data_IF_602423189597
#
_entry.id   IF_602423189597
#
_cell.length_a   1.000
_cell.length_b   1.000
_cell.length_c   1.000
_cell.angle_alpha   90.00
_cell.angle_beta   90.00
_cell.angle_gamma   90.00
#
_symmetry.space_group_name_H-M   'P 1'
#
loop_
_entity.id
_entity.type
_entity.pdbx_description
1 polymer ?
#
# COMPACT_ATOMS: atom_id res chain seq x y z
N UNK A 1 -27.57 12.29 -27.92
CA UNK A 1 -26.64 11.15 -27.91
C UNK A 1 -25.47 12.75 -27.90
N UNK A 2 -25.46 14.06 -28.41
CA UNK A 2 -24.14 14.94 -27.51
C UNK A 2 -23.95 15.07 -26.47
N UNK A 3 -24.93 15.05 -25.66
CA UNK A 3 -24.19 15.31 -24.09
C UNK A 3 -23.55 14.26 -23.69
N UNK A 4 -24.00 12.70 -23.82
CA UNK A 4 -23.55 11.36 -23.26
C UNK A 4 -21.56 11.68 -24.24
N UNK A 5 -21.91 11.98 -25.30
CA UNK A 5 -20.61 12.02 -25.84
C UNK A 5 -19.58 12.65 -25.76
N UNK A 6 -20.13 13.99 -25.40
CA UNK A 6 -19.49 15.27 -24.71
C UNK A 6 -19.03 14.62 -23.21
N UNK A 7 -19.73 14.43 -22.24
CA UNK A 7 -19.63 14.30 -21.20
C UNK A 7 -18.80 13.03 -20.80
N UNK A 8 -18.53 11.97 -21.75
CA UNK A 8 -17.36 10.95 -22.35
C UNK A 8 -16.31 11.32 -22.55
N UNK A 9 -16.42 12.25 -23.18
CA UNK A 9 -15.13 12.97 -23.73
C UNK A 9 -14.36 14.04 -22.61
N UNK A 10 -15.21 14.74 -21.92
CA UNK A 10 -15.01 15.12 -20.75
C UNK A 10 -14.05 14.37 -19.50
N UNK A 11 -15.03 13.56 -19.76
CA UNK A 11 -14.14 12.23 -18.67
C UNK A 11 -12.97 12.00 -18.71
N UNK A 12 -12.69 11.61 -19.99
CA UNK A 12 -11.62 10.74 -20.74
C UNK A 12 -10.48 12.04 -20.25
N UNK A 13 -10.61 12.94 -20.91
CA UNK A 13 -9.70 14.08 -20.56
C UNK A 13 -9.52 14.05 -18.62
N UNK A 14 -10.20 14.17 -17.92
CA UNK A 14 -9.75 14.33 -16.56
C UNK A 14 -9.65 13.15 -15.96
N UNK A 15 -9.63 11.84 -16.05
CA UNK A 15 -9.45 10.94 -15.99
C UNK A 15 -7.54 10.48 -15.70
N UNK A 16 -6.72 11.18 -16.58
CA UNK A 16 -5.16 10.97 -16.06
C UNK A 16 -4.95 11.46 -15.23
N UNK A 17 -5.26 13.32 -14.71
CA UNK A 17 -5.13 14.16 -13.47
C UNK A 17 -5.47 13.06 -12.42
N UNK A 18 -6.55 12.90 -12.35
CA UNK A 18 -7.54 11.53 -11.13
C UNK A 18 -5.84 11.00 -10.87
N UNK A 19 -5.63 10.17 -12.01
CA UNK A 19 -4.94 8.88 -11.30
C UNK A 19 -3.82 8.85 -11.13
N UNK A 20 -3.15 10.61 -11.68
CA UNK A 20 -1.81 10.78 -11.22
C UNK A 20 -1.62 11.13 -9.60
N UNK A 21 -2.69 11.39 -9.21
CA UNK A 21 -3.10 12.40 -7.98
C UNK A 21 -3.02 10.97 -7.06
N UNK A 22 -3.69 10.05 -7.44
CA UNK A 22 -3.94 8.79 -6.51
C UNK A 22 -2.27 8.17 -6.74
N UNK A 23 -1.71 8.04 -7.57
CA UNK A 23 -0.58 7.74 -7.50
C UNK A 23 0.42 8.42 -6.83
N UNK A 24 0.59 9.80 -6.23
CA UNK A 24 1.09 10.61 -6.03
C UNK A 24 0.89 10.14 -4.30
N UNK A 25 -0.28 10.02 -3.91
CA UNK A 25 -0.77 9.48 -2.72
C UNK A 25 0.09 7.95 -2.27
N UNK A 26 -0.06 6.69 -3.10
CA UNK A 26 0.34 6.10 -3.24
C UNK A 26 1.62 6.35 -2.87
N UNK A 27 2.85 6.89 -3.77
CA UNK A 27 4.07 7.49 -3.40
C UNK A 27 4.34 7.45 -1.69
N UNK A 28 3.59 8.85 -1.74
CA UNK A 28 4.10 9.55 -0.33
C UNK A 28 3.46 8.21 1.12
N UNK A 29 2.89 7.46 1.32
CA UNK A 29 1.78 6.27 2.00
C UNK A 29 3.14 5.46 1.59
N UNK A 30 3.81 4.99 0.78
CA UNK A 30 4.66 4.08 0.86
C UNK A 30 5.48 4.17 1.36
N UNK A 31 6.27 5.56 0.80
CA UNK A 31 7.61 6.36 1.96
C UNK A 31 7.30 6.51 3.59
N UNK A 32 5.76 6.45 3.66
CA UNK A 32 5.79 7.07 5.08
C UNK A 32 6.00 5.07 5.65
N UNK A 33 5.19 4.26 4.79
CA UNK A 33 5.07 2.68 5.82
C UNK A 33 6.49 2.83 5.67
N UNK A 34 7.75 2.79 5.03
CA UNK A 34 8.94 2.61 5.45
C UNK A 34 9.29 2.84 6.44
N UNK A 35 9.23 4.07 7.09
CA UNK A 35 9.72 4.89 8.14
C UNK A 35 9.35 4.16 9.40
N UNK A 36 7.96 4.03 9.30
CA UNK A 36 7.05 3.05 10.25
C UNK A 36 7.98 1.58 10.47
N UNK A 37 7.76 0.75 9.10
CA UNK A 37 9.00 -0.29 9.07
C UNK A 37 10.35 -0.22 9.83
N UNK A 38 10.93 0.61 9.49
CA UNK A 38 12.11 0.79 9.30
C UNK A 38 12.23 1.19 11.41
N UNK A 39 11.18 1.68 12.21
CA UNK A 39 10.99 1.73 12.99
C UNK A 39 10.91 -0.18 13.79
N UNK A 40 10.15 -0.33 13.73
CA UNK A 40 9.45 -1.74 13.69
C UNK A 40 10.87 -2.23 13.55
N UNK A 41 11.54 -2.75 12.61
CA UNK A 41 12.96 -3.38 12.69
C UNK A 41 13.92 -2.82 13.55
N UNK A 42 14.10 -1.22 14.09
CA UNK A 42 14.85 -1.38 15.46
C UNK A 42 14.80 -1.78 16.43
N UNK A 43 13.12 -1.35 17.01
CA UNK A 43 12.61 -1.91 18.23
C UNK A 43 12.93 -3.70 18.38
N UNK A 44 12.70 -4.80 17.08
CA UNK A 44 12.42 -5.98 17.34
C UNK A 44 14.09 -5.94 17.38
N UNK A 45 14.99 -5.34 16.44
CA UNK A 45 16.72 -5.58 16.43
C UNK A 45 17.46 -5.31 17.83
N UNK A 46 16.49 -4.57 18.64
CA UNK A 46 16.99 -4.15 20.20
C UNK A 46 16.43 -5.19 20.93
N UNK A 47 15.31 -5.26 20.88
CA UNK A 47 14.53 -6.60 21.77
C UNK A 47 15.44 -8.15 21.91
N UNK A 48 15.72 -8.54 20.39
CA UNK A 48 16.82 -9.53 19.69
C UNK A 48 18.25 -9.15 20.55
N UNK A 49 18.53 -8.30 20.85
CA UNK A 49 19.85 -7.58 21.58
C UNK A 49 19.97 -7.92 22.31
N UNK A 50 18.51 -7.17 23.63
CA UNK A 50 19.01 -7.43 24.58
C UNK A 50 18.45 -9.37 25.14
N UNK A 51 17.81 -9.54 24.40
CA UNK A 51 17.84 -11.02 24.64
C UNK A 51 18.75 -11.94 24.36
N UNK A 52 19.85 -11.42 23.74
CA UNK A 52 21.03 -12.41 23.50
C UNK A 52 21.65 -12.00 24.12
N UNK A 53 21.82 -11.34 24.96
CA UNK A 53 23.27 -10.39 25.61
C UNK A 53 22.87 -10.77 27.65
N UNK A 54 21.50 -10.48 27.85
CA UNK A 54 20.84 -11.52 28.63
C UNK A 54 21.82 -12.39 29.81
N UNK A 55 22.06 -11.61 31.17
CA UNK A 55 23.01 -13.19 31.54
C UNK A 55 22.77 -13.30 33.21
N UNK A 56 22.77 -14.67 33.43
CA UNK A 56 22.37 -14.61 34.99
C UNK A 56 23.56 -14.21 36.09
N UNK A 57 23.06 -14.55 37.29
CA UNK A 57 24.44 -14.32 38.30
C UNK A 57 26.00 -14.67 37.91
N UNK A 58 25.73 -16.24 37.33
CA UNK A 58 27.46 -16.30 37.68
C UNK A 58 27.62 -16.13 36.06
N UNK A 59 27.06 -15.10 34.95
CA UNK A 59 27.76 -14.94 33.91
C UNK A 59 27.16 -15.76 32.71
N UNK A 60 26.55 -16.61 32.94
CA UNK A 60 25.91 -17.60 31.80
C UNK A 60 24.67 -17.00 31.15
N UNK A 61 24.27 -17.11 30.06
CA UNK A 61 23.29 -16.54 29.44
C UNK A 61 22.12 -17.28 29.51
N UNK A 62 21.04 -15.97 29.73
CA UNK A 62 19.85 -16.97 30.11
C UNK A 62 19.19 -17.92 28.86
N UNK A 63 19.50 -16.95 28.24
CA UNK A 63 18.36 -17.63 26.73
C UNK A 63 19.74 -18.36 26.03
N UNK A 64 19.72 -19.49 26.15
CA UNK A 64 21.25 -20.33 25.82
C UNK A 64 20.91 -21.28 24.39
N UNK A 65 19.71 -21.34 23.88
CA UNK A 65 19.45 -21.47 22.62
C UNK A 65 18.41 -20.76 21.39
N UNK A 66 18.67 -21.45 19.93
CA UNK A 66 17.46 -20.43 19.71
C UNK A 66 16.30 -20.88 19.66
N UNK A 67 15.56 -21.80 20.11
CA UNK A 67 14.44 -21.95 20.78
C UNK A 67 13.78 -21.01 21.72
N UNK A 68 14.71 -20.57 22.60
CA UNK A 68 14.67 -20.17 23.77
C UNK A 68 14.16 -18.34 23.48
N UNK A 69 15.67 -18.47 23.01
CA UNK A 69 15.80 -16.73 22.37
C UNK A 69 14.42 -16.26 21.64
N UNK A 70 13.90 -17.51 20.57
CA UNK A 70 13.02 -16.87 19.64
C UNK A 70 11.56 -16.85 20.33
N UNK A 71 11.21 -17.98 21.38
CA UNK A 71 10.14 -17.85 22.23
C UNK A 71 10.34 -16.46 23.40
N UNK A 72 11.28 -16.28 23.30
CA UNK A 72 11.37 -14.62 24.60
C UNK A 72 11.27 -13.50 23.45
N UNK A 73 11.77 -13.72 22.61
CA UNK A 73 11.42 -12.85 21.28
C UNK A 73 9.90 -12.55 21.66
N UNK A 74 8.95 -13.42 21.28
CA UNK A 74 7.83 -13.01 20.61
C UNK A 74 7.12 -13.17 22.12
N UNK A 75 7.35 -13.32 23.37
CA UNK A 75 7.08 -12.69 24.27
C UNK A 75 7.39 -11.27 24.49
N UNK A 76 8.27 -11.19 24.59
CA UNK A 76 9.11 -9.67 24.45
C UNK A 76 8.45 -8.42 23.40
N UNK A 77 8.24 -8.87 22.39
CA UNK A 77 7.81 -8.43 20.99
C UNK A 77 5.84 -7.74 21.25
N UNK A 78 5.26 -9.16 22.24
CA UNK A 78 3.97 -8.95 22.15
C UNK A 78 3.54 -7.95 23.66
N UNK A 79 4.75 -7.60 24.66
CA UNK A 79 4.30 -7.28 25.49
C UNK A 79 4.86 -5.50 25.21
N UNK A 80 5.79 -5.44 24.08
CA UNK A 80 5.74 -3.75 23.48
C UNK A 80 4.72 -3.50 22.69
N UNK A 81 4.11 -2.09 24.02
CA UNK A 81 2.93 -1.23 23.36
C UNK A 81 3.51 -0.60 22.02
N UNK A 82 4.77 0.03 22.03
CA UNK A 82 5.01 0.70 21.05
C UNK A 82 5.18 0.13 19.92
N UNK A 83 6.04 -1.44 19.91
CA UNK A 83 5.96 -1.88 18.34
C UNK A 83 4.71 -2.72 18.24
N UNK A 84 3.83 -2.90 19.58
CA UNK A 84 2.31 -3.32 18.57
C UNK A 84 1.26 -1.96 17.75
N UNK A 85 1.67 -0.79 18.09
CA UNK A 85 1.18 0.37 17.86
C UNK A 85 1.74 0.99 16.92
N UNK A 86 3.01 0.52 16.38
CA UNK A 86 3.84 0.61 15.08
C UNK A 86 3.11 -0.11 13.97
N UNK A 87 3.02 -1.67 14.42
CA UNK A 87 2.73 -2.79 13.76
C UNK A 87 1.18 -2.65 13.16
N UNK A 88 0.30 -1.59 14.13
CA UNK A 88 -1.21 -1.59 13.94
C UNK A 88 -1.11 -0.38 12.55
N UNK A 89 -0.23 0.89 13.01
CA UNK A 89 -0.06 1.37 11.60
C UNK A 89 0.30 1.54 10.44
N UNK A 90 1.27 0.43 10.31
CA UNK A 90 1.84 -0.30 9.26
C UNK A 90 0.92 -0.60 8.63
N UNK A 91 0.44 -1.72 9.13
CA UNK A 91 -1.36 -2.40 8.51
C UNK A 91 -2.33 -1.68 8.10
N UNK A 92 -2.22 -0.34 8.93
CA UNK A 92 -3.44 0.55 7.97
C UNK A 92 -2.98 1.14 6.95
N UNK A 93 -1.97 1.48 6.80
CA UNK A 93 -0.93 2.07 6.01
C UNK A 93 -1.30 1.45 4.99
N UNK A 94 -0.97 -0.17 4.50
CA UNK A 94 -0.39 -1.51 3.76
C UNK A 94 -2.04 -1.45 3.28
N UNK A 95 -3.01 -0.95 4.22
CA UNK A 95 -4.39 -1.44 3.51
C UNK A 95 -4.56 0.14 2.96
N UNK A 96 -4.26 1.09 3.08
CA UNK A 96 -4.82 2.61 2.25
C UNK A 96 -4.40 2.10 1.05
N UNK A 97 -2.97 1.93 1.18
CA UNK A 97 -2.43 1.93 -0.62
C UNK A 97 -2.82 0.67 -0.84
N UNK A 98 -3.67 -0.31 -0.52
CA UNK A 98 -4.27 -1.36 -1.77
C UNK A 98 -5.66 -0.97 -2.05
N UNK A 99 -6.23 -0.28 -0.89
CA UNK A 99 -7.35 0.55 -1.82
C UNK A 99 -7.19 1.88 -2.96
N UNK A 100 -6.32 2.11 -2.53
CA UNK A 100 -5.71 3.21 -3.65
C UNK A 100 -5.59 2.80 -5.29
N UNK A 101 -4.81 1.59 -4.94
CA UNK A 101 -4.38 0.49 -6.44
C UNK A 101 -5.55 0.35 -6.60
N UNK A 102 -6.78 -0.51 -5.86
CA UNK A 102 -7.96 -0.63 -7.02
C UNK A 102 -8.86 0.51 -7.12
N UNK A 103 -8.30 1.51 -6.73
CA UNK A 103 -9.52 2.88 -7.04
C UNK A 103 -8.81 3.20 -8.37
N UNK A 104 -7.46 3.54 -8.57
CA UNK A 104 -6.74 3.67 -9.83
C UNK A 104 -6.86 1.97 -10.88
N UNK A 105 -7.08 1.58 -10.54
CA UNK A 105 -7.30 -0.23 -11.62
C UNK A 105 -9.36 0.42 -12.19
N UNK A 106 -9.76 0.72 -11.11
CA UNK A 106 -11.45 1.41 -11.48
C UNK A 106 -11.24 2.70 -12.66
N UNK A 107 -10.42 3.48 -12.22
CA UNK A 107 -10.42 4.40 -12.81
C UNK A 107 -9.34 4.01 -14.47
N UNK A 108 -8.81 3.53 -14.68
CA UNK A 108 -8.21 2.80 -15.54
C UNK A 108 -9.21 2.22 -16.58
N UNK A 109 -9.50 0.89 -16.11
CA UNK A 109 -10.71 0.06 -16.74
C UNK A 109 -11.38 1.24 -17.19
N UNK A 110 -12.27 2.25 -16.72
CA UNK A 110 -13.14 3.62 -17.34
C UNK A 110 -12.40 4.40 -18.32
N UNK A 111 -11.17 4.67 -18.09
CA UNK A 111 -10.35 5.29 -19.43
C UNK A 111 -10.57 4.43 -20.81
N UNK A 112 -10.50 3.38 -20.38
CA UNK A 112 -10.35 1.94 -21.78
C UNK A 112 -11.87 1.86 -22.18
N UNK A 113 -12.68 1.87 -21.04
CA UNK A 113 -13.92 1.44 -21.71
C UNK A 113 -14.51 2.93 -22.02
N UNK A 114 -14.24 3.92 -22.02
CA UNK A 114 -14.80 5.53 -22.36
C UNK A 114 -13.71 5.53 -24.01
N UNK A 115 -12.81 5.02 -24.22
CA UNK A 115 -11.84 4.88 -25.15
C UNK A 115 -12.52 4.22 -26.20
N UNK A 116 -12.96 3.34 -25.49
CA UNK A 116 -13.78 1.91 -26.72
C UNK A 116 -15.04 2.72 -27.23
N UNK A 117 -15.54 3.26 -26.58
CA UNK A 117 -17.01 3.75 -26.93
C UNK A 117 -16.76 4.61 -27.84
N UNK A 118 -16.25 5.50 -27.37
CA UNK A 118 -15.70 6.88 -28.72
C UNK A 118 -15.14 6.39 -29.89
N UNK A 119 -14.36 5.50 -29.79
CA UNK A 119 -13.71 4.85 -31.04
C UNK A 119 -15.12 4.29 -31.56
N UNK A 120 -16.03 3.39 -30.95
CA UNK A 120 -17.29 2.87 -31.85
C UNK A 120 -17.71 3.93 -32.09
N UNK A 121 -18.41 5.15 -31.41
CA UNK A 121 -19.27 5.69 -32.04
C UNK A 121 -18.14 6.54 -33.08
N UNK A 122 -17.09 6.94 -32.92
CA UNK A 122 -16.38 7.72 -34.19
C UNK A 122 -16.61 6.48 -35.57
N UNK A 123 -16.09 5.25 -35.80
CA UNK A 123 -16.38 4.69 -36.46
C UNK A 123 -17.97 4.25 -37.22
N UNK A 124 -18.61 3.88 -36.18
CA UNK A 124 -20.32 4.03 -36.99
C UNK A 124 -20.45 5.77 -37.42
N UNK A 125 -20.24 6.82 -36.98
CA UNK A 125 -20.23 7.93 -37.97
C UNK A 125 -19.73 7.77 -38.97
N UNK A 126 -18.33 7.74 -39.24
CA UNK A 126 -18.12 7.67 -40.53
C UNK A 126 -18.50 6.31 -41.51
N UNK A 127 -18.91 5.35 -40.83
CA UNK A 127 -19.77 4.80 -41.56
C UNK A 127 -20.78 4.84 -42.62
N UNK A 128 -21.55 5.75 -41.36
CA UNK A 128 -22.50 6.50 -41.64
C UNK A 128 -22.71 7.37 -42.71
N UNK A 129 -21.43 8.30 -42.85
CA UNK A 129 -21.58 9.45 -43.91
C UNK A 129 -20.76 8.53 -44.97
N UNK A 130 -20.81 7.81 -45.42
CA UNK A 130 -20.20 6.87 -46.66
C UNK A 130 -21.72 6.77 -47.08
N UNK A 131 -22.61 6.66 -46.69
CA UNK A 131 -23.81 6.25 -47.38
C UNK A 131 -25.25 7.48 -47.62
#
# INVERSE_FOLDING_TARGET
MNLKFTEMADRLMELPQAISEIQLEILERTEASKEVQDKITTIESKIKTDINNVVDANGKKVYSNAEAREAAFIEDANENEELKDLKTDYDYMQREISEKRIEIEKLSNDQRNIRSLLNFFANNSENSNQF
#
